data_IF_070332724729
#
_entry.id   IF_070332724729
#
_cell.length_a   1.000
_cell.length_b   1.000
_cell.length_c   1.000
_cell.angle_alpha   90.00
_cell.angle_beta   90.00
_cell.angle_gamma   90.00
#
_symmetry.space_group_name_H-M   'P 1'
#
loop_
_entity.id
_entity.type
_entity.pdbx_description
1 polymer ?
#
# COMPACT_ATOMS: atom_id res chain seq x y z
N UNK A 1 18.92 52.86 -7.35
CA UNK A 1 19.10 51.73 -6.58
C UNK A 1 19.97 50.66 -7.37
N UNK A 2 21.10 50.44 -7.63
CA UNK A 2 21.33 49.59 -9.07
C UNK A 2 20.83 48.22 -8.56
N UNK A 3 20.55 47.62 -9.40
CA UNK A 3 20.09 46.20 -9.94
C UNK A 3 21.06 45.00 -10.25
N UNK A 4 22.05 45.71 -10.46
CA UNK A 4 23.30 44.86 -10.63
C UNK A 4 23.81 44.37 -9.86
N UNK A 5 23.74 45.58 -8.76
CA UNK A 5 24.58 45.12 -7.36
C UNK A 5 23.91 44.12 -6.84
N UNK A 6 22.85 43.63 -6.99
CA UNK A 6 21.90 42.56 -6.70
C UNK A 6 22.15 41.52 -7.02
N UNK A 7 22.08 41.51 -8.37
CA UNK A 7 22.21 40.23 -9.17
C UNK A 7 23.96 39.64 -8.79
N UNK A 8 24.61 40.52 -8.51
CA UNK A 8 26.43 40.40 -8.23
C UNK A 8 26.07 39.56 -6.74
N UNK A 9 25.53 39.91 -5.78
CA UNK A 9 24.97 39.32 -4.64
C UNK A 9 24.25 37.55 -4.28
N UNK A 10 23.12 37.49 -5.39
CA UNK A 10 22.83 36.63 -4.98
C UNK A 10 23.93 35.51 -6.14
N UNK A 11 24.44 35.84 -7.28
CA UNK A 11 25.50 35.04 -7.56
C UNK A 11 26.59 33.99 -6.40
N UNK A 12 27.07 35.33 -5.73
CA UNK A 12 28.43 34.68 -5.10
C UNK A 12 27.14 33.64 -4.03
N UNK A 13 26.03 34.23 -3.69
CA UNK A 13 25.27 32.96 -2.81
C UNK A 13 25.23 31.50 -3.22
N UNK A 14 24.92 31.63 -4.30
CA UNK A 14 24.94 30.64 -5.55
C UNK A 14 25.70 29.69 -5.66
N UNK A 15 27.34 30.27 -5.93
CA UNK A 15 28.54 29.57 -6.08
C UNK A 15 28.64 28.63 -4.53
N UNK A 16 28.41 29.92 -3.35
CA UNK A 16 28.99 29.18 -2.06
C UNK A 16 28.50 28.10 -1.28
N UNK A 17 26.79 28.33 -1.58
CA UNK A 17 26.05 26.91 -1.92
C UNK A 17 26.42 25.46 -2.45
N UNK A 18 26.64 25.58 -3.96
CA UNK A 18 27.09 24.48 -4.92
C UNK A 18 28.63 24.11 -4.22
N UNK A 19 29.44 24.92 -3.25
CA UNK A 19 30.57 24.65 -3.19
C UNK A 19 30.36 23.87 -1.18
N UNK A 20 29.52 24.13 -0.55
CA UNK A 20 29.18 23.45 0.15
C UNK A 20 28.03 21.95 0.47
N UNK A 21 27.09 22.02 -1.07
CA UNK A 21 26.80 20.70 -1.65
C UNK A 21 27.76 19.62 -2.06
N UNK A 22 28.91 20.22 -2.99
CA UNK A 22 29.91 19.50 -3.41
C UNK A 22 30.73 18.51 -2.34
N UNK A 23 31.01 19.59 -0.84
CA UNK A 23 31.76 18.82 0.27
C UNK A 23 31.01 18.19 0.93
N UNK A 24 29.92 18.06 1.21
CA UNK A 24 28.92 17.20 1.92
C UNK A 24 28.77 15.94 1.33
N UNK A 25 29.05 16.06 -0.09
CA UNK A 25 29.07 14.51 -0.93
C UNK A 25 30.26 13.98 -0.98
N UNK A 26 31.39 14.31 -0.74
CA UNK A 26 32.73 13.73 -0.96
C UNK A 26 33.24 13.40 0.43
N UNK A 27 32.83 13.73 1.61
CA UNK A 27 33.36 13.64 2.74
C UNK A 27 32.37 13.38 3.49
N UNK A 28 31.56 11.65 3.43
CA UNK A 28 31.06 11.37 4.72
C UNK A 28 31.00 9.91 5.14
N UNK A 29 32.46 9.68 5.41
CA UNK A 29 32.61 8.19 6.21
C UNK A 29 31.75 8.69 7.80
N UNK A 30 31.03 7.73 8.07
CA UNK A 30 31.00 7.63 9.32
C UNK A 30 31.33 5.59 9.51
N UNK A 31 32.23 5.57 10.15
CA UNK A 31 33.28 4.26 10.65
C UNK A 31 32.30 3.36 11.25
N UNK A 32 32.45 2.10 11.12
CA UNK A 32 32.67 0.52 11.14
C UNK A 32 32.96 0.84 12.86
N UNK A 33 31.87 0.59 13.95
CA UNK A 33 32.07 0.14 15.53
C UNK A 33 31.49 -1.09 15.63
N UNK A 34 32.65 -2.05 15.50
CA UNK A 34 32.58 -3.46 15.96
C UNK A 34 32.61 -4.31 17.12
N UNK A 35 31.32 -4.18 17.77
CA UNK A 35 31.48 -4.34 19.70
C UNK A 35 31.47 -6.05 19.86
N UNK A 36 32.08 -6.49 20.83
CA UNK A 36 32.54 -7.50 20.26
C UNK A 36 31.16 -9.16 21.39
N UNK A 37 31.06 -10.04 20.90
CA UNK A 37 30.29 -11.00 21.98
C UNK A 37 30.97 -10.84 23.21
N UNK A 38 30.04 -11.15 24.62
CA UNK A 38 30.76 -11.77 25.91
C UNK A 38 28.96 -11.39 26.80
N UNK A 39 27.83 -11.95 26.36
CA UNK A 39 26.43 -11.79 27.08
C UNK A 39 26.50 -13.01 27.67
N UNK A 40 26.33 -13.47 29.20
CA UNK A 40 26.10 -14.94 29.83
C UNK A 40 24.59 -15.14 29.44
N UNK A 41 24.29 -16.57 28.99
CA UNK A 41 22.83 -16.56 28.32
C UNK A 41 22.19 -16.51 30.08
N UNK A 42 21.10 -15.97 29.75
CA UNK A 42 20.03 -15.33 30.83
C UNK A 42 19.26 -16.79 30.13
N UNK A 43 19.29 -17.80 31.10
CA UNK A 43 18.24 -18.90 31.49
C UNK A 43 16.99 -18.15 32.13
N UNK A 44 15.74 -18.18 31.43
CA UNK A 44 14.59 -17.63 31.70
C UNK A 44 14.21 -18.03 32.86
N UNK A 45 13.76 -17.52 33.96
CA UNK A 45 13.49 -17.93 34.96
C UNK A 45 11.66 -18.67 35.27
N UNK A 46 11.67 -19.79 35.82
CA UNK A 46 10.86 -20.93 35.56
C UNK A 46 9.57 -20.94 36.43
N UNK A 47 8.72 -19.68 36.93
CA UNK A 47 8.14 -18.90 37.21
C UNK A 47 7.79 -17.57 36.86
N UNK A 48 7.47 -17.49 36.13
CA UNK A 48 7.32 -16.01 35.29
C UNK A 48 5.78 -15.63 35.77
N UNK A 49 5.60 -14.64 36.69
CA UNK A 49 4.25 -14.34 36.92
C UNK A 49 3.67 -13.75 35.47
N UNK A 50 2.22 -14.28 35.20
CA UNK A 50 1.69 -13.92 34.16
C UNK A 50 1.23 -12.42 34.22
N UNK A 51 2.92 -11.85 33.25
CA UNK A 51 2.35 -10.24 32.79
C UNK A 51 1.39 -10.31 32.09
N UNK A 52 0.10 -9.37 32.27
CA UNK A 52 -0.58 -8.73 31.62
C UNK A 52 -0.29 -7.38 30.64
N UNK A 53 -0.35 -7.78 29.33
CA UNK A 53 -0.18 -6.46 28.88
C UNK A 53 -1.02 -4.97 29.08
N UNK A 54 -0.02 -4.45 29.16
CA UNK A 54 -0.98 -2.82 29.71
C UNK A 54 -1.68 -2.46 28.69
N UNK A 55 -3.00 -2.09 29.28
CA UNK A 55 -3.98 -1.74 28.12
C UNK A 55 -3.69 -0.88 26.99
N UNK A 56 -2.32 -0.31 27.30
CA UNK A 56 -2.38 0.38 25.87
C UNK A 56 -0.75 0.84 25.83
N UNK A 57 0.02 0.07 25.47
CA UNK A 57 1.70 0.06 25.23
C UNK A 57 2.23 0.96 23.76
N UNK A 58 2.71 2.40 24.64
CA UNK A 58 2.60 3.00 23.43
C UNK A 58 4.03 3.07 22.70
N UNK A 59 4.13 3.15 21.25
CA UNK A 59 4.62 2.55 20.60
C UNK A 59 6.10 3.75 20.35
N UNK A 60 7.37 3.47 20.14
CA UNK A 60 8.61 4.26 20.54
C UNK A 60 8.99 5.26 19.57
N UNK A 61 8.61 5.21 18.30
CA UNK A 61 7.89 5.63 17.42
C UNK A 61 6.81 6.92 16.99
N UNK A 62 5.82 6.84 17.85
CA UNK A 62 5.05 7.90 18.44
C UNK A 62 5.17 9.24 18.85
N UNK A 63 6.85 9.72 18.75
CA UNK A 63 6.94 11.32 18.95
C UNK A 63 6.46 12.44 18.43
N UNK A 64 5.76 11.78 17.09
CA UNK A 64 5.55 13.05 16.28
C UNK A 64 4.22 12.96 15.39
N UNK A 65 3.22 11.68 16.42
CA UNK A 65 1.28 12.16 15.80
C UNK A 65 0.93 11.43 17.34
N UNK A 66 -0.16 12.32 17.63
CA UNK A 66 -0.89 11.77 18.04
C UNK A 66 -1.40 10.49 18.19
N UNK A 67 -1.55 9.38 19.01
CA UNK A 67 -2.97 8.38 19.09
C UNK A 67 -2.89 7.27 17.73
N UNK A 68 -1.51 7.14 17.17
CA UNK A 68 -1.09 6.01 16.04
C UNK A 68 -0.77 4.65 16.77
N UNK A 69 -1.63 3.92 17.13
CA UNK A 69 -1.86 2.31 17.01
C UNK A 69 0.41 2.09 16.57
N UNK A 70 0.39 1.25 17.47
CA UNK A 70 2.21 0.22 17.31
C UNK A 70 1.59 -0.39 15.35
N UNK A 71 2.43 0.55 14.41
CA UNK A 71 2.71 -0.11 13.24
C UNK A 71 3.76 -0.95 13.59
N UNK A 72 3.60 -2.48 13.24
CA UNK A 72 4.75 -3.31 13.21
C UNK A 72 6.03 -3.03 11.94
N UNK A 73 7.49 -3.25 12.04
CA UNK A 73 8.14 -2.83 11.23
C UNK A 73 7.78 -3.82 9.69
N UNK A 74 6.98 -5.28 9.59
CA UNK A 74 6.43 -5.27 8.74
C UNK A 74 5.24 -4.72 7.52
N UNK A 75 4.56 -3.88 8.82
CA UNK A 75 3.30 -3.01 8.51
C UNK A 75 3.93 -1.75 7.46
N UNK A 76 4.71 -1.09 8.17
CA UNK A 76 5.64 -0.16 7.57
C UNK A 76 6.45 -0.80 5.94
N UNK A 77 6.71 -1.80 5.93
CA UNK A 77 7.46 -2.13 4.89
C UNK A 77 6.27 -2.26 3.35
N UNK A 78 5.09 -2.95 4.26
CA UNK A 78 3.98 -3.13 3.31
C UNK A 78 2.93 -1.46 2.85
N UNK A 79 3.79 -0.28 3.64
CA UNK A 79 2.76 0.64 3.74
C UNK A 79 3.19 0.82 1.89
N UNK A 80 2.15 1.11 1.08
CA UNK A 80 2.33 1.81 -0.24
C UNK A 80 2.56 3.28 0.15
N UNK A 81 4.26 3.17 0.16
CA UNK A 81 4.58 4.27 -0.10
C UNK A 81 4.42 5.40 -1.78
N UNK A 82 3.39 6.49 -1.66
CA UNK A 82 3.57 7.10 -3.23
C UNK A 82 5.02 7.51 -3.23
N UNK A 83 6.23 6.67 -3.55
CA UNK A 83 7.61 7.28 -3.49
C UNK A 83 7.93 6.86 -5.32
N UNK A 84 8.61 8.03 -6.07
CA UNK A 84 8.81 7.95 -7.03
C UNK A 84 10.09 6.62 -7.82
N UNK A 85 10.05 6.31 -8.75
CA UNK A 85 10.40 4.54 -8.82
C UNK A 85 10.34 3.25 -8.34
N UNK A 86 8.89 3.61 -7.55
CA UNK A 86 8.49 2.36 -6.98
C UNK A 86 7.54 1.67 -7.37
N UNK A 87 7.08 0.66 -7.78
CA UNK A 87 5.79 -0.30 -8.74
C UNK A 87 5.30 -1.39 -7.54
N UNK A 88 4.28 -1.19 -8.38
CA UNK A 88 2.96 -2.27 -7.80
C UNK A 88 2.97 -3.22 -9.46
N UNK A 89 3.60 -4.54 -8.88
CA UNK A 89 3.59 -5.78 -10.06
C UNK A 89 1.87 -6.52 -9.74
N UNK A 90 0.67 -5.91 -10.83
CA UNK A 90 -0.20 -6.97 -10.35
C UNK A 90 -0.19 -8.19 -11.24
N UNK A 91 -0.27 -9.98 -10.91
CA UNK A 91 -0.11 -10.64 -11.23
C UNK A 91 -1.50 -11.11 -12.01
N UNK A 92 -3.04 -11.42 -11.27
CA UNK A 92 -4.25 -11.18 -12.01
C UNK A 92 -5.32 -11.22 -10.99
N UNK A 93 -5.98 -11.41 -11.44
CA UNK A 93 -7.69 -10.76 -10.36
C UNK A 93 -8.33 -12.46 -10.88
N UNK A 94 -8.94 -12.13 -9.34
CA UNK A 94 -10.03 -13.68 -9.41
C UNK A 94 -11.10 -12.93 -8.38
N UNK A 95 -12.42 -14.31 -9.13
CA UNK A 95 -13.52 -14.06 -8.67
C UNK A 95 -13.68 -14.79 -6.87
N UNK A 96 -12.76 -15.33 -6.80
CA UNK A 96 -12.82 -16.23 -5.99
C UNK A 96 -11.45 -16.54 -4.80
N UNK A 97 -11.16 -16.20 -3.74
CA UNK A 97 -10.07 -16.26 -2.78
C UNK A 97 -9.62 -17.74 -2.90
N UNK A 98 -10.09 -18.76 -2.52
CA UNK A 98 -9.55 -19.91 -2.60
C UNK A 98 -8.41 -19.95 -3.71
N UNK A 99 -8.80 -19.52 -5.01
CA UNK A 99 -8.37 -19.88 -6.65
C UNK A 99 -7.07 -18.50 -6.41
N UNK A 100 -7.56 -17.06 -6.01
CA UNK A 100 -6.03 -16.62 -5.94
C UNK A 100 -5.05 -17.59 -5.16
N UNK A 101 -5.55 -18.01 -3.86
CA UNK A 101 -4.79 -18.87 -3.02
C UNK A 101 -3.56 -19.86 -4.07
N UNK A 102 -4.49 -20.92 -4.54
CA UNK A 102 -3.87 -21.87 -5.35
C UNK A 102 -2.73 -21.36 -6.44
N UNK A 103 -3.39 -20.13 -7.32
CA UNK A 103 -2.42 -19.35 -8.32
C UNK A 103 -1.54 -18.77 -7.73
N UNK A 104 -1.72 -18.16 -6.29
CA UNK A 104 0.46 -17.73 -5.62
C UNK A 104 0.81 -18.75 -4.96
N UNK A 105 0.65 -20.12 -5.01
CA UNK A 105 1.27 -21.81 -4.92
C UNK A 105 2.25 -21.91 -6.24
N UNK A 106 1.40 -21.65 -7.03
CA UNK A 106 1.49 -21.79 -8.69
C UNK A 106 3.04 -20.95 -8.60
N UNK A 107 2.66 -19.65 -8.18
CA UNK A 107 3.59 -18.29 -9.18
C UNK A 107 4.92 -18.47 -7.98
N UNK A 108 5.05 -19.15 -6.57
CA UNK A 108 5.77 -19.35 -5.88
C UNK A 108 6.92 -20.70 -6.58
N UNK A 109 6.30 -21.33 -7.05
CA UNK A 109 7.65 -22.12 -8.55
C UNK A 109 8.45 -21.46 -8.77
N UNK A 110 8.42 -20.63 -9.32
CA UNK A 110 8.91 -19.72 -9.94
C UNK A 110 9.75 -18.94 -9.39
N UNK A 111 11.59 -19.39 -10.17
CA UNK A 111 12.71 -19.26 -8.92
C UNK A 111 13.01 -17.08 -9.36
N UNK A 112 12.29 -16.28 -9.79
CA UNK A 112 12.50 -15.01 -9.93
C UNK A 112 11.14 -14.66 -9.31
N UNK A 113 10.37 -14.98 -8.74
CA UNK A 113 8.97 -14.66 -8.39
C UNK A 113 9.16 -15.57 -6.55
N UNK A 114 9.54 -16.57 -6.30
CA UNK A 114 9.63 -17.15 -4.87
C UNK A 114 10.10 -16.13 -4.14
N UNK A 115 11.37 -15.27 -4.25
CA UNK A 115 11.79 -14.57 -3.18
C UNK A 115 10.71 -13.46 -2.90
N UNK A 116 9.94 -13.06 -3.76
CA UNK A 116 9.06 -11.69 -3.40
C UNK A 116 7.85 -12.15 -2.76
N UNK A 117 7.58 -11.13 -2.04
CA UNK A 117 6.75 -10.87 -1.20
C UNK A 117 5.15 -10.52 -2.19
N UNK A 118 4.24 -11.74 -2.02
CA UNK A 118 3.08 -11.43 -2.64
C UNK A 118 1.97 -11.43 -1.96
N UNK A 119 1.31 -10.47 -2.19
CA UNK A 119 -0.34 -9.99 -1.41
C UNK A 119 -1.39 -10.45 -2.18
N UNK A 120 -2.45 -10.94 -1.79
CA UNK A 120 -3.83 -10.92 -2.10
C UNK A 120 -4.75 -9.50 -1.36
N UNK A 121 -4.93 -8.80 -2.62
CA UNK A 121 -5.89 -7.30 -2.06
C UNK A 121 -7.31 -7.89 -2.43
N UNK A 122 -7.87 -7.20 -1.81
CA UNK A 122 -9.51 -7.58 -1.80
C UNK A 122 -9.58 -5.85 -2.76
N UNK A 123 -10.37 -6.07 -3.67
CA UNK A 123 -11.25 -5.42 -4.53
C UNK A 123 -12.34 -5.01 -4.56
N UNK A 124 -13.08 -4.30 -3.38
CA UNK A 124 -14.60 -3.89 -3.52
C UNK A 124 -14.97 -3.20 -4.87
N UNK A 125 -15.48 -4.25 -5.43
CA UNK A 125 -16.08 -3.60 -7.28
C UNK A 125 -17.28 -3.09 -7.04
N UNK A 126 -17.89 -1.99 -7.39
CA UNK A 126 -18.80 -1.01 -7.52
C UNK A 126 -19.47 -0.60 -8.68
N UNK A 127 -20.48 -0.69 -8.92
CA UNK A 127 -21.29 -0.01 -10.27
C UNK A 127 -22.26 1.15 -9.98
N UNK A 128 -21.68 2.23 -10.81
CA UNK A 128 -22.45 3.10 -10.72
C UNK A 128 -23.12 3.59 -11.65
N UNK A 129 -24.78 3.58 -11.35
CA UNK A 129 -25.65 3.59 -11.96
C UNK A 129 -26.38 4.93 -11.70
N UNK A 130 -27.31 5.60 -12.65
CA UNK A 130 -28.21 6.92 -12.23
C UNK A 130 -29.30 6.30 -12.26
N UNK A 131 -30.44 6.54 -11.22
CA UNK A 131 -31.73 6.43 -11.05
C UNK A 131 -32.62 7.20 -12.27
N UNK A 132 -33.67 6.51 -12.96
CA UNK A 132 -34.53 6.63 -14.33
C UNK A 132 -35.87 6.92 -13.74
N UNK A 133 -36.34 7.40 -13.81
CA UNK A 133 -38.05 7.19 -14.36
C UNK A 133 -38.66 5.92 -13.76
N UNK A 134 -39.13 5.60 -12.24
CA UNK A 134 -39.51 4.24 -12.30
C UNK A 134 -39.04 3.22 -11.25
N UNK A 135 -37.32 3.54 -11.72
CA UNK A 135 -36.69 3.35 -10.71
C UNK A 135 -37.55 2.66 -9.23
N UNK A 136 -36.87 1.80 -8.57
CA UNK A 136 -36.94 1.46 -6.76
C UNK A 136 -35.87 0.64 -6.16
N UNK A 137 -35.87 1.31 -5.21
CA UNK A 137 -34.01 0.37 -4.48
C UNK A 137 -34.36 -1.25 -4.63
N UNK A 138 -35.45 -1.49 -4.39
CA UNK A 138 -36.30 -3.09 -4.26
C UNK A 138 -36.22 -3.49 -5.80
N UNK A 139 -36.24 -3.06 -6.70
CA UNK A 139 -36.10 -3.14 -8.36
C UNK A 139 -34.01 -3.72 -8.58
N UNK A 140 -34.07 -2.32 -8.17
CA UNK A 140 -32.20 -2.06 -8.87
C UNK A 140 -31.88 -3.66 -7.56
N UNK A 141 -31.52 -3.62 -5.95
CA UNK A 141 -31.40 -4.83 -5.70
C UNK A 141 -31.76 -6.13 -5.78
N UNK A 142 -32.85 -6.16 -6.31
CA UNK A 142 -33.23 -7.55 -6.51
C UNK A 142 -32.32 -7.95 -8.34
N UNK A 143 -32.30 -6.95 -8.93
CA UNK A 143 -31.61 -7.22 -10.40
C UNK A 143 -30.06 -7.61 -10.06
N UNK A 144 -29.93 -6.68 -9.51
CA UNK A 144 -27.92 -7.03 -8.86
C UNK A 144 -27.70 -8.09 -8.03
N UNK A 145 -28.74 -8.76 -7.37
CA UNK A 145 -28.70 -10.08 -6.12
C UNK A 145 -28.14 -9.32 -4.79
N UNK A 146 -28.23 -7.60 -4.57
CA UNK A 146 -28.07 -7.57 -2.98
C UNK A 146 -29.15 -7.29 -2.46
N UNK A 147 -28.97 -7.12 -1.21
CA UNK A 147 -30.27 -6.74 -0.37
C UNK A 147 -30.99 -5.54 -0.30
N UNK A 148 -31.70 -4.68 -0.34
CA UNK A 148 -32.40 -3.51 0.35
C UNK A 148 -31.50 -2.87 1.30
N UNK A 149 -31.03 -3.25 2.08
CA UNK A 149 -30.86 -2.77 3.22
C UNK A 149 -28.87 -2.06 3.38
N UNK A 150 -28.52 -3.70 2.57
CA UNK A 150 -26.82 -3.20 1.93
C UNK A 150 -26.87 -2.32 1.29
N UNK A 151 -27.69 -2.45 -0.01
CA UNK A 151 -27.94 -1.07 -1.10
C UNK A 151 -27.88 0.18 -0.30
N UNK A 152 -28.76 0.37 -0.08
CA UNK A 152 -28.79 1.55 0.67
C UNK A 152 -28.03 2.31 1.79
N UNK A 153 -27.39 1.11 2.89
CA UNK A 153 -26.62 1.56 3.90
C UNK A 153 -25.61 1.84 3.14
N UNK A 154 -24.43 1.21 1.67
CA UNK A 154 -23.89 1.51 0.67
C UNK A 154 -23.86 2.82 0.38
N UNK A 155 -24.92 3.30 -0.06
CA UNK A 155 -25.22 4.75 -0.62
C UNK A 155 -25.39 5.81 0.37
N UNK A 156 -25.42 5.56 1.92
CA UNK A 156 -25.82 6.06 2.72
C UNK A 156 -27.45 7.13 2.59
N UNK A 157 -28.22 5.58 2.10
CA UNK A 157 -29.44 6.15 1.72
C UNK A 157 -30.23 5.85 2.99
N UNK A 158 -31.39 6.98 3.82
CA UNK A 158 -31.75 7.00 4.91
C UNK A 158 -33.11 5.84 5.09
N UNK A 159 -33.92 6.43 4.23
CA UNK A 159 -35.13 5.80 3.32
C UNK A 159 -35.01 5.15 2.26
N UNK A 160 -35.43 3.72 1.94
CA UNK A 160 -34.90 3.18 0.98
C UNK A 160 -36.02 2.92 -0.09
N UNK A 161 -36.84 4.06 0.63
CA UNK A 161 -38.36 4.05 -0.46
C UNK A 161 -38.28 5.82 -1.16
N UNK A 162 -37.34 6.57 -0.94
CA UNK A 162 -37.23 7.59 -1.12
C UNK A 162 -35.70 7.76 -1.55
N UNK A 163 -35.53 7.65 -3.30
CA UNK A 163 -34.71 7.90 -4.22
C UNK A 163 -35.02 9.31 -5.29
N UNK A 164 -34.15 9.88 -5.99
CA UNK A 164 -34.67 10.87 -6.56
C UNK A 164 -33.80 10.64 -8.19
N UNK A 165 -34.67 10.96 -9.01
CA UNK A 165 -34.62 11.23 -10.59
C UNK A 165 -33.24 11.82 -11.14
N UNK A 166 -32.13 10.88 -11.86
CA UNK A 166 -30.74 11.29 -11.73
C UNK A 166 -29.71 10.75 -10.61
N UNK A 167 -30.44 10.62 -9.26
CA UNK A 167 -29.77 10.27 -8.26
C UNK A 167 -28.19 9.25 -8.73
N UNK A 168 -27.24 9.22 -8.52
CA UNK A 168 -26.21 8.26 -8.61
C UNK A 168 -26.02 7.70 -7.62
N UNK A 169 -26.49 5.80 -8.15
CA UNK A 169 -26.57 5.25 -7.02
C UNK A 169 -25.18 4.10 -7.08
N UNK A 170 -24.58 3.68 -6.11
CA UNK A 170 -23.11 3.21 -6.19
C UNK A 170 -23.90 1.42 -6.00
N UNK A 171 -23.78 0.38 -6.73
CA UNK A 171 -23.93 -0.78 -6.38
C UNK A 171 -22.85 -1.81 -6.22
N UNK A 172 -23.00 -2.36 -4.66
CA UNK A 172 -21.54 -3.17 -4.42
C UNK A 172 -21.84 -4.45 -5.13
N UNK A 173 -20.90 -5.01 -5.98
CA UNK A 173 -20.31 -5.71 -6.50
C UNK A 173 -20.00 -6.86 -5.45
N UNK A 174 -19.87 -8.29 -6.31
CA UNK A 174 -18.97 -9.50 -5.73
C UNK A 174 -17.23 -8.95 -5.55
N UNK A 175 -17.00 -9.09 -3.87
CA UNK A 175 -15.24 -8.84 -3.55
C UNK A 175 -14.63 -9.70 -5.39
N UNK A 176 -13.44 -8.81 -5.45
CA UNK A 176 -12.52 -9.51 -6.52
C UNK A 176 -11.24 -9.81 -5.98
N UNK A 177 -10.18 -10.68 -6.01
CA UNK A 177 -8.98 -10.75 -5.15
C UNK A 177 -7.81 -10.60 -6.22
N UNK A 178 -6.92 -9.75 -5.81
CA UNK A 178 -5.99 -9.33 -6.89
C UNK A 178 -4.36 -9.77 -6.17
N UNK A 179 -4.23 -10.35 -7.00
CA UNK A 179 -2.45 -10.44 -6.47
C UNK A 179 -1.83 -9.52 -6.52
N UNK A 180 -0.62 -9.26 -5.60
CA UNK A 180 -0.04 -7.99 -6.11
C UNK A 180 1.20 -8.13 -5.62
N UNK A 181 2.83 -7.75 -5.65
CA UNK A 181 3.36 -7.29 -5.24
C UNK A 181 3.70 -5.79 -5.04
N UNK A 182 4.15 -5.20 -3.90
CA UNK A 182 4.44 -3.57 -4.30
C UNK A 182 5.91 -3.27 -3.78
N UNK A 183 6.28 -1.89 -3.72
CA UNK A 183 7.61 -1.70 -3.22
C UNK A 183 8.26 -2.36 -4.61
N UNK A 184 8.17 -2.54 -5.45
CA UNK A 184 9.25 -2.61 -6.20
C UNK A 184 9.96 -1.64 -7.19
N UNK A 185 11.51 -1.73 -6.71
CA UNK A 185 12.07 -0.78 -6.83
C UNK A 185 12.65 -0.80 -8.27
N UNK A 186 12.18 0.32 -9.14
CA UNK A 186 12.40 0.49 -10.79
C UNK A 186 11.98 -0.28 -11.74
N UNK A 187 11.77 0.46 -12.83
CA UNK A 187 10.56 -0.21 -14.01
C UNK A 187 11.43 -0.93 -14.35
N UNK A 188 12.84 -1.19 -14.29
CA UNK A 188 13.61 -2.35 -14.93
C UNK A 188 13.46 -3.95 -14.47
N UNK A 189 13.41 -4.17 -13.01
CA UNK A 189 13.25 -5.01 -12.05
C UNK A 189 11.19 -4.93 -12.18
N UNK A 190 10.56 -4.47 -12.35
CA UNK A 190 9.21 -4.93 -12.41
C UNK A 190 9.09 -5.48 -13.72
N UNK A 191 9.48 -4.52 -15.24
CA UNK A 191 9.48 -5.32 -16.41
C UNK A 191 10.44 -6.82 -16.46
N UNK A 192 11.67 -6.82 -15.72
CA UNK A 192 12.29 -7.99 -15.94
C UNK A 192 11.21 -8.89 -15.34
N UNK A 193 10.15 -8.90 -13.77
CA UNK A 193 9.39 -9.97 -13.26
C UNK A 193 7.92 -10.17 -14.33
N UNK A 194 7.70 -8.86 -14.71
CA UNK A 194 6.62 -9.30 -16.04
C UNK A 194 6.97 -10.05 -17.28
N UNK A 195 8.16 -9.81 -17.52
CA UNK A 195 8.12 -10.85 -18.78
C UNK A 195 8.61 -12.01 -18.46
N UNK A 196 9.31 -12.78 -17.20
CA UNK A 196 8.86 -13.73 -16.78
C UNK A 196 7.68 -14.34 -16.14
N UNK A 197 6.83 -13.83 -15.89
CA UNK A 197 5.42 -14.19 -15.61
C UNK A 197 4.81 -14.20 -17.40
N UNK A 198 5.04 -13.18 -18.26
CA UNK A 198 4.16 -13.81 -20.00
C UNK A 198 5.02 -14.24 -20.11
N UNK A 199 6.21 -14.81 -19.83
CA UNK A 199 6.78 -15.96 -20.75
C UNK A 199 6.24 -17.72 -19.99
N UNK A 200 5.94 -17.14 -18.86
CA UNK A 200 5.11 -18.65 -17.87
C UNK A 200 3.31 -18.51 -18.30
N UNK A 201 2.82 -17.73 -19.01
CA UNK A 201 1.48 -17.31 -18.99
C UNK A 201 0.76 -17.11 -17.92
N UNK A 202 1.83 -16.32 -17.49
CA UNK A 202 0.69 -15.45 -16.51
C UNK A 202 0.09 -13.84 -17.04
N UNK A 203 -0.37 -13.10 -16.45
CA UNK A 203 -0.57 -12.08 -16.91
C UNK A 203 -0.01 -11.12 -15.82
N UNK A 204 0.38 -9.77 -16.48
CA UNK A 204 1.33 -8.68 -16.01
C UNK A 204 0.71 -7.31 -16.20
N UNK A 205 0.56 -6.82 -15.04
CA UNK A 205 0.67 -5.06 -15.36
C UNK A 205 1.44 -4.35 -14.24
N UNK A 206 1.87 -3.46 -14.73
CA UNK A 206 2.89 -2.86 -13.75
C UNK A 206 2.09 -1.24 -13.38
N UNK A 207 2.23 -0.59 -12.41
CA UNK A 207 1.68 0.17 -12.21
C UNK A 207 2.41 1.09 -11.00
N UNK A 208 2.87 2.34 -11.53
CA UNK A 208 3.70 3.33 -10.73
C UNK A 208 2.76 3.90 -9.16
N UNK A 209 3.46 3.70 -8.14
CA UNK A 209 3.00 3.86 -6.57
C UNK A 209 3.01 5.57 -6.64
#
# INVERSE_FOLDING_TARGET
>A
MNLIKYIKYILLIFVIFLFFLIYKILFDEQEILILTNNSPIKEQPIDVPEMKDPEITPCVYSLWNENTPCQSTEDLLNTRKEEKGFFTIRYATFENYKDSQQHIKKLKTLNEIKKLKLEIETIQQEKSIRIKKGDTLSRIAALYGVSINELALFNSIKDPSRITLNQKLLIPMKEKYRIISINIEGYKEAKKICNALVDNQFTCSIKAQ
#
